data_IF_795940742459
#
_entry.id   IF_795940742459
#
_cell.length_a   1.000
_cell.length_b   1.000
_cell.length_c   1.000
_cell.angle_alpha   90.00
_cell.angle_beta   90.00
_cell.angle_gamma   90.00
#
_symmetry.space_group_name_H-M   'P 1'
#
loop_
_entity.id
_entity.type
_entity.pdbx_description
1 polymer ?
#
# COMPACT_ATOMS: atom_id res chain seq x y z
N UNK A 1 11.70 6.50 -0.85
CA UNK A 1 10.57 6.30 -1.20
C UNK A 1 10.55 8.07 -1.61
N UNK A 2 11.70 8.89 -2.17
CA UNK A 2 11.32 10.30 -2.34
C UNK A 2 10.88 10.97 -3.75
N UNK A 3 11.01 9.53 -4.46
CA UNK A 3 10.20 9.68 -6.13
C UNK A 3 8.73 10.44 -6.00
N UNK A 4 8.19 10.19 -4.90
CA UNK A 4 6.85 11.07 -4.62
C UNK A 4 6.74 12.30 -3.73
N UNK A 5 6.23 13.07 -4.30
CA UNK A 5 6.00 14.07 -3.08
C UNK A 5 5.40 14.02 -2.45
N UNK A 6 5.30 14.89 -1.05
CA UNK A 6 4.58 14.93 0.26
C UNK A 6 3.14 14.90 -0.10
N UNK A 7 2.15 14.07 0.58
CA UNK A 7 0.84 13.31 -0.09
C UNK A 7 0.67 13.22 -1.68
N UNK A 8 2.03 12.67 -1.89
CA UNK A 8 1.17 11.81 -3.30
C UNK A 8 0.62 10.55 -3.33
N UNK A 9 -0.02 10.15 -4.32
CA UNK A 9 -0.98 8.99 -4.77
C UNK A 9 -0.24 8.11 -5.68
N UNK A 10 0.01 6.95 -4.64
CA UNK A 10 0.36 5.59 -5.27
C UNK A 10 -0.57 4.52 -6.03
N UNK A 11 -1.04 4.14 -7.12
CA UNK A 11 -1.76 2.74 -6.72
C UNK A 11 -0.79 1.75 -7.31
N UNK A 12 -1.72 0.68 -6.51
CA UNK A 12 -1.17 -0.59 -6.40
C UNK A 12 -2.33 -1.86 -7.15
N UNK A 13 -1.32 -2.44 -8.47
CA UNK A 13 -2.20 -3.20 -9.23
C UNK A 13 -1.74 -4.46 -8.56
N UNK A 14 -2.10 -5.79 -7.66
CA UNK A 14 -2.08 -6.84 -7.56
C UNK A 14 -3.16 -7.84 -6.95
N UNK A 15 -2.78 -9.09 -7.64
CA UNK A 15 -4.34 -9.48 -7.86
C UNK A 15 -5.12 -10.11 -6.39
N UNK A 16 -3.31 -10.09 -5.86
CA UNK A 16 -3.85 -11.03 -4.04
C UNK A 16 -4.56 -12.00 -3.42
N UNK A 17 -4.97 -12.99 -4.75
CA UNK A 17 -6.37 -13.93 -4.88
C UNK A 17 -5.00 -15.42 -3.85
N UNK A 18 -4.21 -15.15 -3.50
CA UNK A 18 -3.31 -16.13 -2.83
C UNK A 18 -3.64 -16.02 -0.77
N UNK A 19 -4.79 -15.59 -0.33
CA UNK A 19 -4.93 -14.60 0.53
C UNK A 19 -3.89 -14.04 1.52
N UNK A 20 -4.00 -13.45 2.62
CA UNK A 20 -3.67 -12.04 3.14
C UNK A 20 -1.85 -12.47 2.90
N UNK A 21 -1.04 -13.15 2.63
CA UNK A 21 0.30 -13.59 2.79
C UNK A 21 1.00 -13.66 3.61
N UNK A 22 0.60 -13.32 4.92
CA UNK A 22 1.62 -13.27 6.22
C UNK A 22 0.63 -13.41 7.54
N UNK A 23 1.39 -13.95 8.27
CA UNK A 23 0.93 -13.98 9.76
C UNK A 23 0.69 -12.57 10.66
N UNK A 24 1.06 -11.45 10.06
CA UNK A 24 1.28 -10.12 11.00
C UNK A 24 -0.19 -9.66 10.15
N UNK A 25 -0.53 -9.67 8.88
CA UNK A 25 -1.47 -9.32 8.15
C UNK A 25 -2.56 -10.13 8.77
N UNK A 26 -2.38 -11.34 8.67
CA UNK A 26 -4.10 -12.38 9.49
C UNK A 26 -4.31 -11.39 10.83
N UNK A 27 -3.21 -11.14 11.52
CA UNK A 27 -3.53 -11.13 13.00
C UNK A 27 -3.84 -9.46 13.12
N UNK A 28 -3.46 -8.58 12.15
CA UNK A 28 -3.86 -7.25 12.16
C UNK A 28 -5.54 -7.49 11.39
N UNK A 29 -5.69 -8.03 10.02
CA UNK A 29 -7.37 -8.06 9.93
C UNK A 29 -8.25 -8.74 10.89
N UNK A 30 -7.76 -9.73 11.34
CA UNK A 30 -8.29 -10.27 12.95
C UNK A 30 -8.79 -9.22 14.15
N UNK A 31 -7.87 -8.44 14.31
CA UNK A 31 -7.67 -7.25 15.47
C UNK A 31 -6.78 -7.94 16.31
N UNK A 32 -6.48 -9.25 16.38
CA UNK A 32 -5.24 -9.46 17.13
C UNK A 32 -3.89 -9.50 17.03
N UNK A 33 -3.79 -8.31 16.78
CA UNK A 33 -2.43 -7.65 16.26
C UNK A 33 -1.94 -6.51 17.48
N UNK A 34 -1.27 -6.71 18.72
CA UNK A 34 -0.64 -6.16 19.35
C UNK A 34 0.91 -5.65 19.33
N UNK A 35 0.63 -4.65 18.23
CA UNK A 35 1.95 -4.17 17.74
C UNK A 35 2.60 -3.60 18.51
N UNK A 36 2.56 -2.62 19.62
CA UNK A 36 3.04 -2.21 20.49
C UNK A 36 3.74 -2.86 21.20
N UNK A 37 3.22 -3.97 21.93
CA UNK A 37 3.71 -5.11 22.61
C UNK A 37 4.72 -5.98 22.09
N UNK A 38 4.45 -5.95 20.58
CA UNK A 38 5.59 -7.10 19.72
C UNK A 38 6.92 -5.86 19.63
N UNK A 39 6.64 -4.86 19.43
CA UNK A 39 7.96 -4.37 19.36
C UNK A 39 8.53 -3.94 20.56
N UNK A 40 7.96 -3.66 22.16
CA UNK A 40 8.49 -3.50 23.12
C UNK A 40 8.98 -5.01 23.27
N UNK A 41 8.70 -5.50 23.31
CA UNK A 41 9.17 -6.98 23.59
C UNK A 41 10.09 -7.88 22.92
N UNK A 42 10.47 -6.80 21.25
CA UNK A 42 11.50 -7.58 20.60
C UNK A 42 11.14 -8.75 19.74
N UNK A 43 9.80 -8.92 19.70
CA UNK A 43 9.25 -10.35 19.25
C UNK A 43 8.75 -10.29 18.22
N UNK A 44 9.34 -11.19 16.72
CA UNK A 44 9.25 -11.26 15.36
C UNK A 44 8.16 -12.01 15.39
N UNK A 45 7.27 -11.78 14.47
CA UNK A 45 6.27 -12.43 13.18
C UNK A 45 6.53 -12.65 11.89
N UNK A 46 6.05 -12.91 11.25
CA UNK A 46 6.33 -13.03 9.92
C UNK A 46 5.40 -12.51 9.42
N UNK A 47 5.68 -11.36 8.27
CA UNK A 47 5.55 -9.81 7.40
C UNK A 47 5.42 -8.57 8.79
N UNK A 48 6.07 -8.80 9.42
CA UNK A 48 6.06 -7.41 10.67
C UNK A 48 6.42 -6.15 9.70
N UNK A 49 7.83 -6.36 9.07
CA UNK A 49 8.55 -5.54 8.46
C UNK A 49 7.56 -4.97 7.19
N UNK A 50 7.39 -5.88 6.52
CA UNK A 50 6.08 -5.22 5.51
C UNK A 50 4.95 -4.84 5.81
N UNK A 51 4.17 -4.87 6.97
CA UNK A 51 3.24 -4.18 7.37
C UNK A 51 3.89 -3.05 8.68
N UNK A 52 5.15 -2.52 9.04
CA UNK A 52 5.77 -1.42 9.42
C UNK A 52 5.51 -0.72 8.08
N UNK A 53 6.14 -0.88 7.00
CA UNK A 53 6.65 0.08 6.27
C UNK A 53 5.08 0.28 5.22
N UNK A 54 4.35 -0.65 5.32
CA UNK A 54 3.18 -0.63 4.64
C UNK A 54 2.24 0.85 5.43
N UNK A 55 2.04 0.68 6.82
CA UNK A 55 1.99 1.56 7.75
C UNK A 55 2.45 2.98 7.54
N UNK A 56 3.64 2.81 7.04
CA UNK A 56 4.83 4.12 6.84
C UNK A 56 4.48 4.75 6.07
N UNK A 57 4.01 4.33 4.96
CA UNK A 57 3.58 4.67 3.48
C UNK A 57 2.25 5.24 3.16
N UNK A 58 1.74 4.34 4.30
CA UNK A 58 -0.18 5.27 4.54
C UNK A 58 -0.25 6.55 5.12
N UNK A 59 0.62 6.77 6.28
CA UNK A 59 0.74 7.81 6.96
C UNK A 59 1.45 9.08 6.07
N UNK A 60 2.03 8.52 4.89
CA UNK A 60 3.03 9.68 4.16
C UNK A 60 1.77 9.83 2.84
N UNK A 61 1.34 8.98 2.36
CA UNK A 61 0.68 8.90 0.73
C UNK A 61 -0.75 8.27 1.16
N UNK A 62 -1.30 8.57 -0.20
CA UNK A 62 -2.76 7.79 -0.68
C UNK A 62 -2.61 6.77 -1.49
N UNK A 63 -2.78 5.69 -1.17
CA UNK A 63 -2.31 4.28 -1.19
C UNK A 63 -3.30 3.62 -1.51
N UNK A 64 -3.81 3.60 -3.18
CA UNK A 64 -4.77 3.08 -4.25
C UNK A 64 -4.61 1.42 -4.33
N UNK A 65 -5.41 0.59 -3.87
CA UNK A 65 -5.28 -0.35 -3.89
C UNK A 65 -5.96 -1.08 -5.15
N UNK A 66 -5.67 -1.57 -6.34
CA UNK A 66 -6.78 -2.74 -7.47
C UNK A 66 -6.24 -3.97 -7.24
N UNK A 67 -7.12 -4.82 -6.56
CA UNK A 67 -7.17 -6.48 -6.26
C UNK A 67 -8.55 -6.87 -6.27
N UNK A 68 -8.08 -8.50 -5.65
CA UNK A 68 -9.29 -9.24 -6.13
C UNK A 68 -9.68 -9.35 -4.82
N UNK A 69 -8.86 -8.65 -3.68
CA UNK A 69 -9.76 -8.84 -2.07
C UNK A 69 -10.85 -8.18 -1.77
N UNK A 70 -11.73 -8.41 -0.37
CA UNK A 70 -12.76 -7.92 -0.11
C UNK A 70 -12.57 -6.18 0.23
N UNK A 71 -13.25 -5.53 -0.15
CA UNK A 71 -13.14 -3.82 -0.32
C UNK A 71 -13.65 -3.45 1.49
N UNK A 72 -13.91 -3.98 2.25
CA UNK A 72 -13.61 -4.31 3.65
C UNK A 72 -12.74 -4.57 4.10
N UNK A 73 -11.21 -5.13 3.63
CA UNK A 73 -10.44 -5.94 4.70
C UNK A 73 -9.60 -4.26 3.77
N UNK A 74 -9.58 -4.18 2.24
CA UNK A 74 -8.56 -2.64 2.19
C UNK A 74 -8.98 -1.79 3.00
N UNK A 75 -9.82 -1.11 2.57
CA UNK A 75 -10.44 -0.25 3.75
C UNK A 75 -10.24 -0.19 4.74
N UNK A 76 -11.09 -0.67 5.51
CA UNK A 76 -11.30 -0.55 6.91
C UNK A 76 -10.18 -0.87 7.68
N UNK A 77 -9.85 -2.17 7.12
CA UNK A 77 -8.28 -2.85 7.70
C UNK A 77 -6.82 -2.58 7.85
N UNK A 78 -6.88 -2.14 6.10
CA UNK A 78 -5.59 -2.05 6.12
C UNK A 78 -5.44 -0.59 5.69
N UNK A 79 -6.22 0.07 5.24
CA UNK A 79 -6.53 1.75 5.31
C UNK A 79 -6.12 2.22 3.78
N UNK A 80 -6.26 0.87 2.78
CA UNK A 80 -5.75 1.47 1.40
C UNK A 80 -7.31 1.91 0.56
N UNK A 81 -7.10 2.81 -0.38
CA UNK A 81 -8.58 2.85 -0.93
C UNK A 81 -8.67 2.06 -2.40
N UNK A 82 -10.08 1.25 -2.16
CA UNK A 82 -9.82 0.19 -2.81
C UNK A 82 -10.35 0.57 -3.90
N UNK A 83 -10.29 0.09 -5.32
CA UNK A 83 -10.74 0.08 -6.72
C UNK A 83 -10.48 -1.06 -7.41
N UNK A 84 -11.55 -1.65 -8.33
CA UNK A 84 -11.71 -2.62 -9.17
C UNK A 84 -11.29 -3.07 -10.33
N UNK A 85 -10.73 -2.11 -10.65
CA UNK A 85 -10.05 -1.76 -12.15
C UNK A 85 -8.92 -0.57 -12.69
N UNK A 86 -7.99 -1.07 -13.38
CA UNK A 86 -6.82 0.04 -13.06
C UNK A 86 -7.60 1.28 -14.08
N UNK A 87 -8.18 1.32 -14.62
CA UNK A 87 -8.98 2.65 -14.95
C UNK A 87 -9.59 3.59 -13.76
N UNK A 88 -10.04 2.98 -12.63
CA UNK A 88 -10.76 3.64 -11.76
C UNK A 88 -9.72 4.64 -10.70
N UNK A 89 -8.59 3.34 -10.63
CA UNK A 89 -7.52 3.80 -9.97
C UNK A 89 -7.07 5.52 -10.91
N UNK A 90 -6.95 5.24 -12.24
CA UNK A 90 -6.44 6.32 -13.12
C UNK A 90 -7.57 7.58 -12.99
N UNK A 91 -8.60 7.48 -12.71
CA UNK A 91 -9.79 8.37 -12.67
C UNK A 91 -9.64 8.71 -11.06
N UNK A 92 -9.70 7.99 -10.63
CA UNK A 92 -9.31 8.64 -8.84
C UNK A 92 -8.08 9.68 -8.36
N UNK A 93 -7.03 9.01 -9.34
CA UNK A 93 -6.13 9.61 -9.46
C UNK A 93 -5.63 11.52 -10.01
N UNK A 94 -6.43 10.91 -11.50
CA UNK A 94 -6.61 12.41 -12.11
C UNK A 94 -7.49 13.47 -11.69
N UNK A 95 -8.95 12.72 -10.33
CA UNK A 95 -9.97 13.76 -10.31
C UNK A 95 -9.33 14.28 -8.85
N UNK A 96 -8.21 13.65 -7.75
CA UNK A 96 -7.41 13.75 -6.97
C UNK A 96 -6.35 14.90 -7.20
N UNK A 97 -5.78 15.06 -7.93
CA UNK A 97 -4.64 15.54 -8.29
C UNK A 97 -4.52 16.58 -9.74
N UNK A 98 -5.58 16.71 -10.27
CA UNK A 98 -5.97 16.94 -11.37
C UNK A 98 -5.61 16.37 -13.22
N UNK A 99 -6.10 16.44 -13.64
CA UNK A 99 -6.25 16.45 -15.16
C UNK A 99 -4.72 16.57 -16.18
N UNK A 100 -3.61 17.21 -15.26
CA UNK A 100 -2.50 17.28 -15.65
C UNK A 100 -1.95 17.18 -15.01
N UNK A 101 -1.47 16.28 -13.91
CA UNK A 101 -0.94 15.31 -13.13
C UNK A 101 -0.18 14.50 -14.15
N UNK A 102 1.40 14.33 -14.00
CA UNK A 102 1.73 13.29 -14.34
C UNK A 102 2.12 12.00 -13.71
N UNK A 103 1.79 11.21 -14.97
CA UNK A 103 1.75 9.68 -13.68
C UNK A 103 2.94 8.78 -14.23
N UNK A 104 3.56 8.17 -13.17
CA UNK A 104 4.49 7.65 -13.72
C UNK A 104 4.11 5.88 -13.48
N UNK A 105 4.69 5.45 -14.65
CA UNK A 105 4.15 3.61 -14.86
C UNK A 105 4.95 3.01 -14.71
N UNK A 106 5.38 1.73 -13.56
CA UNK A 106 6.33 1.29 -13.22
C UNK A 106 5.60 -0.73 -13.14
N UNK A 107 5.89 -1.10 -14.22
CA UNK A 107 5.28 -2.55 -14.43
C UNK A 107 5.72 -3.30 -13.79
N UNK A 108 6.63 -3.30 -12.91
CA UNK A 108 7.26 -4.79 -12.20
C UNK A 108 8.21 -3.74 -10.74
N UNK A 109 7.02 -3.48 -10.27
CA UNK A 109 7.39 -2.62 -8.58
C UNK A 109 8.42 -3.48 -8.05
N UNK A 110 7.93 -4.73 -7.83
CA UNK A 110 8.93 -5.78 -7.49
C UNK A 110 10.49 -6.21 -7.18
N UNK A 111 10.73 -5.56 -8.84
CA UNK A 111 11.79 -6.04 -9.32
C UNK A 111 12.74 -4.62 -10.17
N UNK A 112 11.79 -3.42 -9.51
CA UNK A 112 12.74 -2.21 -9.91
C UNK A 112 13.04 -1.45 -8.59
N UNK A 113 14.37 -0.86 -9.16
CA UNK A 113 15.03 -0.23 -7.89
C UNK A 113 14.40 1.56 -8.35
N UNK A 114 14.01 2.40 -7.73
CA UNK A 114 14.35 3.39 -8.19
C UNK A 114 15.13 4.51 -7.67
N UNK A 115 15.85 4.92 -8.63
CA UNK A 115 16.52 6.15 -7.82
C UNK A 115 16.14 7.52 -7.73
N UNK A 116 16.98 8.31 -7.38
CA UNK A 116 16.78 9.56 -7.55
C UNK A 116 17.77 9.89 -8.95
N UNK A 117 17.41 10.63 -9.77
CA UNK A 117 18.16 10.88 -10.83
C UNK A 117 19.47 11.99 -10.51
N UNK A 118 20.30 11.84 -10.49
CA UNK A 118 21.30 12.63 -10.49
C UNK A 118 20.73 14.04 -11.56
N UNK A 119 20.72 15.78 -10.61
CA UNK A 119 20.54 16.61 -11.85
C UNK A 119 21.42 17.05 -12.08
#
# INVERSE_FOLDING_TARGET
MDALGDKGLLALIAECSGSLGSEALKRLITGRLDLEGLLHRGEYIDGLEDLLYAKTALRRYTLVLVSALPDYYVEMKLGFHPCRKTGDALSYILNSLGSRTKVHLVPHGSATLLTKGEA
#
